data_IF_945258411583
#
_entry.id   IF_945258411583
#
_cell.length_a   1.000
_cell.length_b   1.000
_cell.length_c   1.000
_cell.angle_alpha   90.00
_cell.angle_beta   90.00
_cell.angle_gamma   90.00
#
_symmetry.space_group_name_H-M   'P 1'
#
loop_
_entity.id
_entity.type
_entity.pdbx_description
1 polymer ?
#
# COMPACT_ATOMS: atom_id res chain seq x y z
N UNK A 1 16.03 -7.93 13.72
CA UNK A 1 16.02 -8.89 12.65
C UNK A 1 14.93 -9.26 12.31
N UNK A 2 14.76 -9.23 11.22
CA UNK A 2 13.75 -10.14 10.32
C UNK A 2 14.34 -11.56 9.64
N UNK A 3 13.85 -12.55 10.11
CA UNK A 3 14.03 -13.96 10.07
C UNK A 3 13.91 -14.31 8.58
N UNK A 4 12.69 -14.13 8.04
CA UNK A 4 12.01 -14.17 6.58
C UNK A 4 11.13 -13.16 6.16
N UNK A 5 10.65 -13.73 4.63
CA UNK A 5 9.26 -13.09 4.67
C UNK A 5 8.52 -13.61 4.03
N UNK A 6 7.50 -14.13 3.97
CA UNK A 6 6.07 -14.30 3.30
C UNK A 6 5.99 -13.99 2.05
N UNK A 7 6.07 -14.09 1.60
CA UNK A 7 5.36 -13.49 -0.28
C UNK A 7 4.41 -14.06 -1.10
N UNK A 8 4.41 -13.89 -2.23
CA UNK A 8 3.32 -14.05 -3.86
C UNK A 8 3.40 -15.68 -3.57
N UNK A 9 4.42 -16.60 -3.99
CA UNK A 9 4.35 -17.60 -3.89
C UNK A 9 3.70 -18.76 -2.65
N UNK A 10 3.64 -18.18 -1.84
CA UNK A 10 2.72 -18.80 -0.72
C UNK A 10 1.45 -17.95 -0.45
N UNK A 11 0.98 -16.64 -0.44
CA UNK A 11 -0.01 -15.70 -0.54
C UNK A 11 -1.01 -16.05 -1.71
N UNK A 12 -0.27 -16.37 -2.91
CA UNK A 12 -1.39 -16.70 -4.24
C UNK A 12 -2.13 -18.35 -3.89
N UNK A 13 -1.82 -18.97 -3.20
CA UNK A 13 -2.33 -20.14 -3.11
C UNK A 13 -3.82 -20.52 -1.68
N UNK A 14 -3.81 -19.17 -1.03
CA UNK A 14 -4.30 -19.61 0.36
C UNK A 14 -5.18 -17.76 -0.19
N UNK A 15 -6.32 -18.26 1.50
CA UNK A 15 -6.77 -16.97 1.81
C UNK A 15 -6.21 -16.66 2.93
N UNK A 16 -5.65 -15.47 3.03
CA UNK A 16 -5.37 -15.01 4.30
C UNK A 16 -5.55 -14.43 5.13
N UNK A 17 -6.40 -13.83 6.33
CA UNK A 17 -6.89 -12.69 6.83
C UNK A 17 -5.72 -12.58 7.95
N UNK A 18 -5.05 -11.31 8.33
CA UNK A 18 -4.66 -10.29 8.91
C UNK A 18 -5.76 -9.50 9.68
N UNK A 19 -5.16 -9.66 10.93
CA UNK A 19 -6.12 -9.77 12.05
C UNK A 19 -5.43 -8.63 13.39
N UNK A 20 -4.71 -6.96 12.85
CA UNK A 20 -4.28 -6.39 13.87
C UNK A 20 -4.94 -6.16 15.22
N UNK A 21 -6.12 -6.34 15.41
CA UNK A 21 -6.68 -6.29 16.42
C UNK A 21 -5.97 -7.54 17.49
N UNK A 22 -6.07 -8.58 17.17
CA UNK A 22 -5.93 -9.70 17.66
C UNK A 22 -4.27 -10.35 17.45
N UNK A 23 -3.43 -9.66 16.64
CA UNK A 23 -1.79 -10.07 16.01
C UNK A 23 -2.04 -11.52 15.69
N UNK A 24 -3.46 -12.15 14.99
CA UNK A 24 -3.20 -12.97 14.18
C UNK A 24 -3.37 -12.84 12.73
N UNK A 25 -2.39 -14.22 12.17
CA UNK A 25 -3.10 -14.32 10.68
C UNK A 25 -3.59 -15.92 10.85
N UNK A 26 -5.10 -15.55 9.65
CA UNK A 26 -5.00 -17.02 9.95
C UNK A 26 -5.03 -17.49 8.39
N UNK A 27 -4.99 -18.82 8.15
CA UNK A 27 -4.40 -19.41 6.62
C UNK A 27 -5.61 -19.95 6.00
N UNK A 28 -6.64 -20.21 4.95
CA UNK A 28 -7.70 -20.72 4.51
C UNK A 28 -7.14 -21.16 3.28
N UNK A 29 -7.87 -22.54 3.31
CA UNK A 29 -7.71 -22.99 1.82
C UNK A 29 -8.55 -22.35 0.77
N UNK A 30 -8.76 -22.20 -0.59
CA UNK A 30 -9.23 -21.57 -1.57
C UNK A 30 -10.73 -22.49 -1.72
N UNK A 31 -11.73 -21.58 -1.73
CA UNK A 31 -13.05 -21.94 -1.23
C UNK A 31 -13.83 -20.90 -0.85
N UNK A 32 -15.61 -21.26 -0.79
CA UNK A 32 -16.27 -20.12 -0.30
C UNK A 32 -15.85 -19.32 1.28
N UNK A 33 -16.11 -18.12 0.82
CA UNK A 33 -15.94 -17.35 1.91
C UNK A 33 -16.56 -16.03 2.23
N UNK A 34 -17.18 -16.34 3.47
CA UNK A 34 -18.17 -15.23 3.57
C UNK A 34 -17.66 -14.16 4.35
N UNK A 35 -17.50 -12.77 3.51
CA UNK A 35 -16.63 -11.75 4.22
C UNK A 35 -17.46 -11.10 5.55
N UNK A 36 -16.92 -10.46 6.28
CA UNK A 36 -17.70 -9.84 7.53
C UNK A 36 -18.73 -8.71 6.99
N UNK A 37 -19.67 -8.51 7.69
CA UNK A 37 -20.98 -7.41 7.05
C UNK A 37 -19.82 -6.28 7.04
N UNK A 38 -19.68 -6.05 8.15
CA UNK A 38 -18.49 -4.46 7.98
C UNK A 38 -17.33 -4.64 7.61
N UNK A 39 -16.93 -3.47 6.41
CA UNK A 39 -15.67 -3.02 6.00
C UNK A 39 -16.05 -3.03 4.11
N UNK A 40 -14.92 -2.90 3.23
CA UNK A 40 -15.10 -3.04 2.20
C UNK A 40 -14.25 -3.76 1.20
N UNK A 41 -14.71 -4.16 0.04
CA UNK A 41 -14.31 -5.19 -0.64
C UNK A 41 -13.57 -4.30 -2.01
N UNK A 42 -12.50 -4.77 -2.29
CA UNK A 42 -11.15 -4.41 -2.98
C UNK A 42 -11.47 -5.07 -3.89
N UNK A 43 -11.36 -4.79 -5.36
CA UNK A 43 -10.76 -5.55 -6.41
C UNK A 43 -9.98 -5.05 -7.18
N UNK A 44 -8.48 -5.49 -6.83
CA UNK A 44 -7.31 -4.93 -7.16
C UNK A 44 -7.04 -5.72 -8.64
N UNK A 45 -6.34 -4.92 -9.32
CA UNK A 45 -4.93 -6.15 -10.36
C UNK A 45 -4.11 -6.95 -9.73
N UNK A 46 -4.66 -8.36 -9.60
CA UNK A 46 -3.98 -9.17 -9.18
C UNK A 46 -2.65 -9.35 -9.79
N UNK A 47 -1.35 -8.97 -9.42
CA UNK A 47 -0.07 -9.17 -9.98
C UNK A 47 0.63 -10.32 -8.50
N UNK A 48 2.09 -10.26 -8.40
CA UNK A 48 2.88 -10.48 -7.52
C UNK A 48 2.60 -9.43 -6.05
N UNK A 49 2.71 -8.29 -6.48
CA UNK A 49 2.09 -7.73 -5.47
C UNK A 49 0.49 -6.98 -6.06
N UNK A 50 -0.82 -7.02 -5.27
CA UNK A 50 -1.94 -6.48 -5.84
C UNK A 50 -1.82 -5.11 -6.06
N UNK A 51 -2.28 -4.56 -7.49
CA UNK A 51 -2.48 -3.22 -7.47
C UNK A 51 -3.54 -2.51 -7.17
N UNK A 52 -3.79 -1.72 -6.15
CA UNK A 52 -5.35 -0.71 -6.06
C UNK A 52 -5.15 -0.08 -6.51
N UNK A 53 -6.41 0.57 -7.33
CA UNK A 53 -6.84 2.36 -7.99
C UNK A 53 -7.09 2.81 -6.38
N UNK A 54 -6.22 4.02 -5.86
CA UNK A 54 -6.52 4.94 -5.38
C UNK A 54 -6.31 6.53 -5.61
N UNK A 55 -6.53 7.48 -4.73
CA UNK A 55 -6.21 8.79 -5.01
C UNK A 55 -5.68 9.34 -3.99
N UNK A 56 -4.94 10.22 -4.25
CA UNK A 56 -3.90 11.57 -4.02
C UNK A 56 -4.18 12.31 -4.01
N UNK A 57 -4.08 13.66 -2.95
CA UNK A 57 -4.46 15.16 -3.06
C UNK A 57 -3.37 16.06 -2.30
N UNK A 58 -2.94 16.56 -3.40
CA UNK A 58 -2.28 17.96 -1.94
C UNK A 58 -2.29 18.82 -2.92
N UNK A 59 -2.20 19.54 -4.16
CA UNK A 59 -1.78 20.50 -5.34
C UNK A 59 -3.66 20.09 -5.65
N UNK A 60 -3.62 18.94 -6.30
CA UNK A 60 -5.07 18.48 -6.73
C UNK A 60 -4.72 16.86 -6.67
N UNK A 61 -6.48 15.97 -6.81
CA UNK A 61 -7.05 15.35 -6.86
C UNK A 61 -6.35 14.42 -7.76
N UNK A 62 -5.46 13.38 -7.96
CA UNK A 62 -5.32 12.69 -8.90
C UNK A 62 -5.56 10.97 -8.65
N UNK A 63 -6.30 10.28 -9.24
CA UNK A 63 -6.60 9.01 -9.21
C UNK A 63 -6.02 8.40 -9.87
N UNK A 64 -4.94 7.28 -9.36
CA UNK A 64 -3.94 6.55 -9.91
C UNK A 64 -3.77 5.13 -8.93
N UNK A 65 -2.75 4.05 -10.26
CA UNK A 65 -2.53 2.89 -9.52
C UNK A 65 -1.38 2.90 -8.42
N UNK A 66 -1.36 2.34 -7.39
CA UNK A 66 -0.46 2.21 -6.21
C UNK A 66 -0.78 0.38 -5.74
N UNK A 67 0.59 -0.43 -5.56
CA UNK A 67 0.81 -1.56 -4.86
C UNK A 67 0.28 -1.38 -3.93
N UNK A 68 -0.30 -2.28 -3.45
CA UNK A 68 -0.62 -2.69 -1.65
C UNK A 68 -0.37 -3.63 -1.32
N UNK A 69 1.15 -3.27 -0.50
CA UNK A 69 1.46 -3.77 0.18
C UNK A 69 1.57 -3.68 1.70
N UNK A 70 1.79 -4.88 2.40
CA UNK A 70 1.59 -5.31 3.79
C UNK A 70 3.12 -5.21 4.37
N UNK A 71 3.74 -5.43 3.36
CA UNK A 71 4.99 -6.01 4.14
C UNK A 71 5.95 -4.17 4.14
N UNK A 72 5.77 -3.58 3.17
CA UNK A 72 6.27 -2.21 3.29
C UNK A 72 6.28 -1.08 4.68
N UNK A 73 7.10 -1.37 5.59
CA UNK A 73 7.08 -0.10 6.89
C UNK A 73 7.10 1.17 6.74
N UNK A 74 5.92 1.90 5.94
CA UNK A 74 5.94 3.32 5.59
C UNK A 74 4.77 3.36 5.32
N UNK A 75 3.95 4.48 5.67
CA UNK A 75 2.54 5.22 4.96
C UNK A 75 2.40 4.97 3.49
N UNK A 76 3.15 5.66 2.62
CA UNK A 76 2.96 5.85 1.36
C UNK A 76 4.19 6.77 0.42
N UNK A 77 4.63 5.63 -0.31
CA UNK A 77 5.63 5.79 -1.37
C UNK A 77 4.93 6.22 -2.46
N UNK A 78 5.61 7.36 -2.91
CA UNK A 78 5.44 7.86 -4.47
C UNK A 78 6.87 7.76 -5.23
N UNK A 79 6.91 7.25 -6.37
CA UNK A 79 7.88 7.29 -7.10
C UNK A 79 8.00 8.65 -7.62
N UNK A 80 9.36 9.62 -8.03
CA UNK A 80 9.69 10.34 -8.57
C UNK A 80 9.02 10.98 -9.75
N UNK A 81 8.60 9.86 -10.71
CA UNK A 81 8.45 10.02 -12.01
C UNK A 81 6.71 10.14 -11.86
N UNK A 82 5.74 9.31 -10.89
CA UNK A 82 4.18 9.57 -10.80
C UNK A 82 4.25 10.98 -10.25
N UNK A 83 5.01 11.52 -9.51
CA UNK A 83 5.23 12.79 -8.64
C UNK A 83 5.21 14.02 -10.07
N UNK A 84 6.66 14.39 -10.73
CA UNK A 84 6.43 14.87 -11.78
C UNK A 84 5.91 14.83 -12.88
N UNK A 85 5.26 13.32 -13.31
CA UNK A 85 4.39 13.64 -14.54
C UNK A 85 2.95 14.03 -13.80
N UNK A 86 2.71 13.45 -12.75
CA UNK A 86 1.06 13.84 -11.94
C UNK A 86 1.01 15.31 -11.76
N UNK A 87 2.04 16.48 -11.38
CA UNK A 87 2.25 16.96 -10.73
C UNK A 87 1.68 17.53 -9.48
N UNK A 88 1.27 15.95 -8.85
CA UNK A 88 -0.04 16.29 -7.28
C UNK A 88 0.76 17.28 -6.08
N UNK A 89 2.23 16.96 -5.96
CA UNK A 89 2.92 17.83 -4.91
C UNK A 89 2.79 20.03 -5.11
N UNK A 90 2.30 20.17 -3.82
CA UNK A 90 2.10 21.41 -3.80
C UNK A 90 3.77 22.20 -4.20
N UNK A 91 3.89 23.33 -4.76
CA UNK A 91 5.07 23.99 -5.41
C UNK A 91 6.19 24.00 -3.59
N UNK A 92 5.24 24.91 -2.99
CA UNK A 92 5.74 24.87 -1.81
C UNK A 92 6.11 24.01 -0.66
N UNK A 93 6.25 22.10 -0.88
CA UNK A 93 6.75 21.57 -0.40
C UNK A 93 7.92 21.35 -0.62
N UNK A 94 8.59 21.16 0.33
CA UNK A 94 10.29 21.02 0.46
C UNK A 94 10.72 19.55 1.21
N UNK A 95 10.30 18.59 0.47
CA UNK A 95 10.58 17.35 0.64
C UNK A 95 12.18 17.33 1.27
N UNK A 96 12.07 16.19 2.75
CA UNK A 96 13.21 16.82 3.29
C UNK A 96 14.14 14.83 2.97
N UNK A 97 15.51 15.13 2.94
CA UNK A 97 16.53 13.72 3.04
C UNK A 97 15.97 13.01 4.07
N UNK A 98 15.98 11.47 3.79
CA UNK A 98 15.48 10.71 5.00
C UNK A 98 16.74 9.55 4.02
N UNK A 99 16.55 8.43 5.01
CA UNK A 99 16.92 7.14 5.00
C UNK A 99 15.80 6.00 5.08
N UNK A 100 15.78 4.76 4.54
CA UNK A 100 14.93 3.84 5.00
C UNK A 100 15.72 2.93 4.51
N UNK A 101 15.88 1.43 5.89
CA UNK A 101 16.36 0.19 5.36
C UNK A 101 15.52 -0.44 4.61
N UNK A 102 15.50 -0.55 3.83
CA UNK A 102 15.10 -2.04 2.91
C UNK A 102 15.83 -3.50 2.56
N UNK A 103 14.92 -4.37 1.76
CA UNK A 103 15.64 -5.64 1.96
C UNK A 103 16.75 -5.52 0.86
N UNK A 104 16.87 -4.56 -0.05
CA UNK A 104 18.21 -4.21 -0.70
C UNK A 104 19.43 -3.48 0.19
N UNK A 105 19.31 -2.71 1.34
CA UNK A 105 19.99 -2.13 1.87
C UNK A 105 19.11 -0.61 2.44
N UNK A 106 20.36 -0.11 2.65
CA UNK A 106 19.89 1.56 2.81
C UNK A 106 19.39 2.59 1.46
N UNK A 107 18.10 2.91 1.58
CA UNK A 107 17.60 3.76 0.41
C UNK A 107 17.71 5.01 1.16
N UNK A 108 18.07 6.15 0.04
CA UNK A 108 17.73 7.40 -0.03
C UNK A 108 16.60 7.89 -0.41
N UNK A 109 15.53 8.39 0.47
CA UNK A 109 14.53 9.06 0.11
C UNK A 109 14.07 10.18 0.45
N UNK A 110 13.36 10.68 0.24
CA UNK A 110 12.84 12.02 0.07
C UNK A 110 11.37 12.68 1.62
N UNK A 111 11.02 12.97 2.62
CA UNK A 111 10.20 12.33 2.88
C UNK A 111 9.53 13.69 2.68
N UNK A 112 8.17 13.79 2.54
CA UNK A 112 6.70 14.81 2.72
C UNK A 112 5.74 14.51 2.92
N UNK A 113 4.78 15.52 3.69
CA UNK A 113 3.49 15.24 3.78
C UNK A 113 2.39 15.58 2.51
N UNK A 114 1.74 14.78 1.87
CA UNK A 114 0.34 15.05 1.50
C UNK A 114 -0.73 15.36 1.99
N UNK A 115 -1.79 16.01 1.66
CA UNK A 115 -2.87 16.52 2.20
C UNK A 115 -3.53 15.60 2.43
N UNK A 116 -4.02 14.50 1.29
CA UNK A 116 -5.15 13.16 1.56
C UNK A 116 -4.34 11.91 0.65
N UNK A 117 -4.71 11.09 1.26
CA UNK A 117 -4.80 9.73 0.54
C UNK A 117 -6.49 8.92 0.58
N UNK A 118 -6.85 8.62 -0.54
CA UNK A 118 -8.26 7.93 -0.10
C UNK A 118 -7.49 6.57 -1.01
N UNK A 119 -8.24 5.36 0.26
CA UNK A 119 -8.34 3.99 -0.03
C UNK A 119 -9.56 3.82 -0.32
N UNK A 120 -10.40 3.02 -1.44
CA UNK A 120 -12.07 3.00 -1.13
C UNK A 120 -12.39 4.26 -0.79
N UNK A 121 -13.12 3.83 -0.07
CA UNK A 121 -14.14 4.65 0.78
C UNK A 121 -13.74 5.51 1.86
N UNK A 122 -12.04 4.83 2.15
CA UNK A 122 -11.53 5.05 3.72
C UNK A 122 -10.52 6.72 3.11
N UNK A 123 -10.26 8.11 3.88
CA UNK A 123 -9.71 9.04 3.51
C UNK A 123 -8.59 9.53 4.76
N UNK A 124 -7.31 9.41 4.76
CA UNK A 124 -6.43 9.64 5.55
C UNK A 124 -6.22 10.80 5.17
N UNK A 125 -6.04 11.84 6.07
CA UNK A 125 -5.39 13.52 5.74
C UNK A 125 -3.73 13.22 6.63
N UNK A 126 -3.47 14.19 6.09
CA UNK A 126 -1.95 14.52 6.59
C UNK A 126 -0.78 13.75 6.00
N UNK A 127 -0.97 12.77 5.77
CA UNK A 127 -0.67 11.07 4.92
C UNK A 127 1.09 11.39 5.04
N UNK A 128 2.29 11.09 5.61
CA UNK A 128 3.53 11.24 5.59
C UNK A 128 3.71 10.33 4.36
N UNK A 129 4.30 10.74 3.16
CA UNK A 129 4.74 10.18 1.94
C UNK A 129 6.26 10.66 1.63
N UNK A 130 6.83 9.42 1.33
CA UNK A 130 7.98 8.86 1.01
C UNK A 130 8.21 9.34 -0.87
N UNK A 131 8.86 10.19 -1.26
CA UNK A 131 9.92 10.22 -2.56
C UNK A 131 10.59 9.40 -2.98
N UNK A 132 10.55 8.49 -3.58
CA UNK A 132 11.68 7.06 -4.20
C UNK A 132 12.07 7.47 -5.08
N UNK A 133 13.36 7.66 -5.55
CA UNK A 133 14.02 7.82 -6.99
C UNK A 133 14.32 6.44 -7.56
N UNK A 134 13.25 5.93 -9.06
CA UNK A 134 13.06 4.53 -8.81
C UNK A 134 13.79 4.54 -10.32
N UNK A 135 14.97 4.57 -10.83
CA UNK A 135 15.77 4.96 -12.08
C UNK A 135 16.12 3.44 -11.89
N UNK A 136 16.07 2.38 -11.06
CA UNK A 136 16.34 0.55 -10.91
C UNK A 136 15.65 0.13 -9.85
N UNK A 137 14.53 0.47 -10.00
CA UNK A 137 13.19 -0.58 -8.94
C UNK A 137 12.22 -1.04 -9.36
N UNK A 138 11.61 -2.15 -9.31
CA UNK A 138 9.84 -3.00 -9.14
C UNK A 138 9.34 -1.35 -9.40
N UNK A 139 8.90 -0.63 -8.66
CA UNK A 139 8.38 0.43 -8.77
C UNK A 139 8.20 1.19 -9.72
N UNK A 140 8.82 0.94 -10.34
CA UNK A 140 8.99 2.20 -11.57
C UNK A 140 8.00 1.58 -13.04
N UNK A 141 7.34 0.90 -12.28
CA UNK A 141 6.43 0.42 -13.17
C UNK A 141 5.56 1.88 -14.46
N UNK A 142 5.50 2.28 -15.49
CA UNK A 142 4.85 3.23 -15.54
C UNK A 142 3.00 3.50 -15.07
N UNK A 143 1.92 2.38 -14.91
CA UNK A 143 1.30 2.32 -14.59
C UNK A 143 0.84 2.43 -13.40
N UNK A 144 2.10 2.66 -11.97
CA UNK A 144 2.27 2.40 -10.93
C UNK A 144 2.57 3.33 -10.12
N UNK A 145 2.05 4.47 -9.66
CA UNK A 145 2.51 5.76 -8.45
C UNK A 145 3.36 5.79 -7.73
N UNK A 146 3.51 4.09 -7.18
CA UNK A 146 4.18 3.65 -5.75
C UNK A 146 3.99 2.45 -5.09
N UNK A 147 3.38 2.64 -3.63
CA UNK A 147 2.63 1.85 -2.82
C UNK A 147 2.08 2.69 -2.04
N UNK A 148 1.14 1.97 -1.38
CA UNK A 148 0.51 1.76 0.17
C UNK A 148 1.07 0.60 1.00
N UNK A 149 1.62 1.82 1.96
CA UNK A 149 2.51 0.50 3.09
C UNK A 149 1.39 -0.16 4.35
N UNK A 150 2.13 -0.91 5.23
CA UNK A 150 1.44 -1.07 6.94
C UNK A 150 1.06 -0.17 7.41
N UNK A 151 1.70 1.00 7.37
CA UNK A 151 1.36 1.67 8.63
C UNK A 151 -0.07 2.62 8.30
N UNK A 152 -0.78 2.60 6.66
CA UNK A 152 -1.84 2.80 6.47
C UNK A 152 -2.64 1.49 6.93
N UNK A 153 -1.76 0.42 6.39
CA UNK A 153 -3.09 -0.93 6.11
C UNK A 153 -3.16 -1.19 7.53
N UNK A 154 -2.28 -1.30 8.32
CA UNK A 154 -2.20 -1.52 9.52
C UNK A 154 -3.91 -1.11 10.87
N UNK A 155 -4.42 -0.74 9.77
CA UNK A 155 -5.71 0.24 9.99
C UNK A 155 -7.29 -0.39 10.31
N UNK A 156 -6.61 -1.18 9.42
CA UNK A 156 -7.90 -2.56 8.61
C UNK A 156 -7.08 -3.84 9.17
N UNK A 157 -8.17 -4.98 10.07
CA UNK A 157 -7.87 -6.10 9.93
C UNK A 157 -8.68 -6.70 7.69
N UNK A 158 -7.43 -7.51 7.68
CA UNK A 158 -7.37 -7.69 5.69
C UNK A 158 -7.65 -9.34 5.71
N UNK A 159 -8.12 -9.22 4.61
CA UNK A 159 -8.35 -10.64 4.29
C UNK A 159 -7.80 -10.28 2.11
N UNK A 160 -6.47 -11.09 2.19
CA UNK A 160 -6.14 -11.60 1.06
C UNK A 160 -6.66 -12.40 0.65
N UNK A 161 -7.64 -12.49 -0.53
CA UNK A 161 -7.86 -13.71 -1.26
C UNK A 161 -7.58 -13.53 -2.39
N UNK A 162 -6.35 -13.69 -2.98
CA UNK A 162 -5.51 -14.11 -4.25
C UNK A 162 -6.82 -15.14 -5.27
N UNK A 163 -6.79 -15.94 -4.71
CA UNK A 163 -7.73 -17.04 -5.51
C UNK A 163 -9.02 -16.24 -6.04
N UNK A 164 -9.39 -15.63 -5.06
CA UNK A 164 -10.78 -14.68 -5.37
C UNK A 164 -10.81 -13.65 -6.19
N UNK A 165 -9.38 -13.16 -6.47
CA UNK A 165 -8.91 -11.48 -7.40
C UNK A 165 -9.63 -10.87 -6.46
N UNK A 166 -9.58 -10.43 -4.97
CA UNK A 166 -10.07 -9.61 -3.97
C UNK A 166 -9.16 -9.50 -2.97
N UNK A 167 -9.59 -7.87 -2.35
CA UNK A 167 -9.13 -7.63 -0.64
C UNK A 167 -10.27 -7.20 0.02
N UNK A 168 -10.63 -7.43 0.82
CA UNK A 168 -11.53 -7.22 2.04
C UNK A 168 -10.64 -6.53 3.05
N UNK A 169 -11.58 -5.20 3.29
CA UNK A 169 -10.90 -4.22 4.59
C UNK A 169 -11.51 -4.13 5.58
N UNK A 170 -11.58 -4.14 6.91
CA UNK A 170 -12.27 -3.72 7.56
C UNK A 170 -11.58 -3.08 8.55
N UNK A 171 -11.95 -1.53 8.90
CA UNK A 171 -11.54 -0.75 9.70
C UNK A 171 -11.63 -1.31 11.54
N UNK A 172 -10.41 -1.13 11.83
CA UNK A 172 -10.07 -1.83 13.14
C UNK A 172 -9.98 -0.86 14.54
N UNK A 173 -9.42 -0.93 15.32
CA UNK A 173 -9.18 -0.62 16.53
C UNK A 173 -8.15 0.18 16.74
N UNK A 174 -7.15 0.48 15.60
CA UNK A 174 -5.80 1.68 15.61
C UNK A 174 -6.24 2.31 14.94
#
# INVERSE_FOLDING_TARGET
KIDGIIGYSFLSRYIVKINFDSLQIEIYNPGKLTYPRRGTLLYPIFTSLPIQFMQVKDKRKIPFNFYFDTGAGLCFLMSERFVKDSSVLLKKRKPQTTQAEGMGGMLKMRLTIVKEVKLGPYQFHRVPAFLYDDHNNVTAYPFTGGLVGSDILRRFNIILNYPSRNIHIQPNSH
#
